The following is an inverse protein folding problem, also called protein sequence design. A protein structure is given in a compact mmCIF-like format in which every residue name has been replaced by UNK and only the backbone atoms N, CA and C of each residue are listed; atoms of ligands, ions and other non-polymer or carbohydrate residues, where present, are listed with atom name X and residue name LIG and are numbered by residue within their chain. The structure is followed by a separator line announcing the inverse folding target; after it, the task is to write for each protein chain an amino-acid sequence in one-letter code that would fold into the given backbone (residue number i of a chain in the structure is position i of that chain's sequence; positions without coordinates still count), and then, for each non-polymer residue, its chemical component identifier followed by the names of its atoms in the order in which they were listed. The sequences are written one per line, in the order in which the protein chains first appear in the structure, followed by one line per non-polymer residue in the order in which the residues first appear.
data_IF_511808118612
#
_entry.id   IF_511808118612
#
_cell.length_a   1.000
_cell.length_b   1.000
_cell.length_c   1.000
_cell.angle_alpha   90.00
_cell.angle_beta   90.00
_cell.angle_gamma   90.00
#
_symmetry.space_group_name_H-M   'P 1'
#
loop_
_entity.id
_entity.type
_entity.pdbx_description
1 polymer ?
#
# COMPACT_ATOMS: atom_id res chain seq x y z
N UNK A 1 -21.83 69.10 -24.19
CA UNK A 1 -21.38 67.79 -24.57
C UNK A 1 -21.29 66.86 -23.20
N UNK A 2 -22.01 65.59 -22.68
CA UNK A 2 -21.23 65.35 -21.58
C UNK A 2 -20.93 64.01 -21.98
N UNK A 3 -19.57 63.72 -21.58
CA UNK A 3 -19.08 62.62 -21.77
C UNK A 3 -19.20 61.55 -20.96
N UNK A 4 -19.91 60.31 -20.79
CA UNK A 4 -19.99 59.60 -20.00
C UNK A 4 -18.96 58.43 -20.40
N UNK A 5 -18.46 58.39 -18.98
CA UNK A 5 -16.91 57.27 -19.27
C UNK A 5 -17.37 56.29 -18.01
N UNK A 6 -17.40 55.55 -19.28
CA UNK A 6 -18.21 53.93 -18.50
C UNK A 6 -16.70 53.37 -17.97
N UNK A 7 -16.57 53.23 -16.77
CA UNK A 7 -15.66 52.62 -15.94
C UNK A 7 -16.10 51.37 -15.94
N UNK A 8 -15.64 50.41 -16.96
CA UNK A 8 -15.82 48.80 -16.71
C UNK A 8 -14.56 48.29 -15.49
N UNK A 9 -15.43 48.33 -14.46
CA UNK A 9 -14.72 47.53 -13.49
C UNK A 9 -14.64 46.35 -13.63
N UNK A 10 -13.24 45.95 -14.36
CA UNK A 10 -12.92 44.51 -14.91
C UNK A 10 -12.83 43.58 -13.36
N UNK A 11 -13.75 42.74 -12.62
CA UNK A 11 -13.63 41.96 -12.07
C UNK A 11 -12.56 40.84 -12.45
N UNK A 12 -11.78 40.85 -11.41
CA UNK A 12 -10.85 40.13 -11.66
C UNK A 12 -10.82 39.19 -10.89
N UNK A 13 -12.04 38.15 -11.02
CA UNK A 13 -11.88 36.93 -9.87
C UNK A 13 -10.42 36.22 -9.82
N UNK A 14 -9.70 36.15 -8.62
CA UNK A 14 -8.53 35.24 -8.62
C UNK A 14 -9.19 33.75 -9.02
N UNK A 15 -8.73 33.41 -10.29
CA UNK A 15 -8.47 31.84 -10.61
C UNK A 15 -8.00 31.51 -8.99
N UNK A 16 -8.65 31.20 -8.62
CA UNK A 16 -8.23 29.97 -7.76
C UNK A 16 -7.76 28.39 -8.43
N UNK A 17 -6.47 28.44 -8.69
CA UNK A 17 -5.81 27.51 -9.45
C UNK A 17 -6.01 26.43 -8.23
N UNK A 18 -6.81 25.27 -8.03
CA UNK A 18 -6.98 24.12 -7.10
C UNK A 18 -5.91 23.19 -7.79
N UNK A 19 -4.73 23.67 -7.04
CA UNK A 19 -3.61 22.62 -7.56
C UNK A 19 -4.19 21.13 -7.34
N UNK A 20 -4.53 20.93 -8.11
CA UNK A 20 -4.82 19.40 -8.62
C UNK A 20 -3.73 18.55 -7.70
N UNK A 21 -3.82 18.07 -6.66
CA UNK A 21 -3.51 17.04 -5.74
C UNK A 21 -2.30 16.22 -6.88
N UNK A 22 -0.88 16.05 -6.54
CA UNK A 22 -0.09 15.02 -7.65
C UNK A 22 -1.10 13.76 -7.70
N UNK A 23 -1.52 13.20 -8.20
CA UNK A 23 -2.79 11.55 -8.12
C UNK A 23 -1.28 10.32 -8.14
N UNK A 24 -0.27 11.15 -8.57
CA UNK A 24 1.08 10.22 -8.60
C UNK A 24 2.07 10.07 -7.38
N UNK A 25 1.55 10.96 -5.71
CA UNK A 25 2.72 11.10 -4.87
C UNK A 25 1.58 9.99 -3.83
N UNK A 26 2.57 8.96 -3.11
CA UNK A 26 2.42 8.18 -2.42
C UNK A 26 2.92 8.21 -1.34
N UNK A 27 1.79 9.00 0.22
CA UNK A 27 1.98 8.86 0.95
C UNK A 27 3.22 7.91 2.25
N UNK A 28 3.84 7.87 2.61
CA UNK A 28 4.37 7.07 3.88
C UNK A 28 4.09 7.24 5.10
N UNK A 29 3.79 8.78 5.50
CA UNK A 29 2.40 8.91 6.60
C UNK A 29 1.42 9.31 6.55
N UNK A 30 0.06 8.78 7.23
CA UNK A 30 -1.27 9.34 7.05
C UNK A 30 -1.95 8.96 8.18
N UNK A 31 -2.86 9.96 8.33
CA UNK A 31 -3.78 10.24 9.52
C UNK A 31 -4.39 8.84 10.31
N UNK A 32 -4.66 8.26 8.89
CA UNK A 32 -5.36 6.69 9.12
C UNK A 32 -4.91 5.83 8.17
N UNK A 33 -4.29 4.60 8.16
CA UNK A 33 -3.55 3.66 7.14
C UNK A 33 -4.68 3.07 6.90
N UNK A 34 -4.49 2.43 5.49
CA UNK A 34 -5.00 1.39 4.64
C UNK A 34 -5.46 0.71 5.72
N UNK A 35 -6.59 -0.11 5.19
CA UNK A 35 -6.90 -1.92 6.22
C UNK A 35 -7.91 -2.30 5.22
N UNK A 36 -8.09 -3.46 5.39
CA UNK A 36 -8.97 -4.71 4.94
C UNK A 36 -9.38 -5.64 6.44
N UNK A 37 -10.06 -6.20 5.64
CA UNK A 37 -10.40 -7.36 7.16
C UNK A 37 -9.59 -8.54 7.58
N UNK A 38 -9.24 -8.00 9.10
CA UNK A 38 -8.15 -8.33 9.07
C UNK A 38 -7.93 -9.77 9.97
N UNK A 39 -9.59 -10.10 9.93
CA UNK A 39 -9.57 -11.68 9.85
C UNK A 39 -9.14 -12.78 8.46
N UNK A 40 -10.11 -12.08 7.75
CA UNK A 40 -9.81 -12.61 6.20
C UNK A 40 -8.15 -12.47 6.01
N UNK A 41 -7.42 -11.60 6.21
CA UNK A 41 -6.18 -11.35 5.95
C UNK A 41 -5.00 -11.97 6.76
N UNK A 42 -5.53 -11.98 7.98
CA UNK A 42 -4.81 -13.32 9.17
C UNK A 42 -4.65 -14.50 8.29
N UNK A 43 -5.96 -15.03 8.06
CA UNK A 43 -6.07 -16.42 7.94
C UNK A 43 -5.37 -16.70 6.38
N UNK A 44 -5.26 -15.76 5.57
CA UNK A 44 -4.68 -15.64 4.27
C UNK A 44 -3.05 -15.73 4.48
N UNK A 45 -2.71 -15.00 5.62
CA UNK A 45 -1.25 -14.96 5.50
C UNK A 45 -1.06 -16.11 6.19
N UNK A 46 -1.73 -16.77 7.16
CA UNK A 46 -1.56 -17.80 7.72
C UNK A 46 -1.29 -19.36 7.01
N UNK A 47 -2.54 -19.24 6.05
CA UNK A 47 -2.76 -20.37 5.05
C UNK A 47 -1.34 -20.30 4.16
N UNK A 48 -1.20 -19.36 3.32
CA UNK A 48 0.34 -19.24 2.85
C UNK A 48 1.72 -19.14 2.77
N UNK A 49 1.68 -18.84 4.35
CA UNK A 49 2.70 -19.07 4.68
C UNK A 49 3.11 -20.50 5.19
N UNK A 50 2.56 -20.98 4.65
CA UNK A 50 3.26 -23.00 4.98
C UNK A 50 3.72 -23.41 3.97
N UNK A 51 5.06 -23.64 4.39
CA UNK A 51 6.03 -24.31 3.21
C UNK A 51 5.80 -25.39 3.51
N UNK A 52 5.89 -25.80 2.01
CA UNK A 52 5.53 -27.55 1.39
C UNK A 52 6.94 -28.16 2.32
N UNK A 53 6.96 -29.40 2.77
CA UNK A 53 7.60 -30.16 3.21
C UNK A 53 8.75 -30.33 2.26
N UNK A 54 8.73 -30.40 1.24
CA UNK A 54 10.14 -30.37 -0.43
C UNK A 54 10.92 -29.01 0.06
N UNK A 55 10.17 -28.25 0.83
CA UNK A 55 10.89 -26.81 0.92
C UNK A 55 11.90 -27.08 2.11
N UNK A 56 11.00 -27.39 3.39
CA UNK A 56 11.58 -27.38 4.90
C UNK A 56 12.78 -28.46 5.06
N UNK A 57 12.83 -29.10 4.15
CA UNK A 57 14.01 -30.02 3.92
C UNK A 57 14.99 -29.71 3.14
N UNK A 58 15.47 -28.59 2.95
CA UNK A 58 16.03 -27.77 2.38
C UNK A 58 16.64 -26.25 2.76
N UNK A 59 15.71 -26.31 3.77
CA UNK A 59 15.70 -24.83 4.71
C UNK A 59 16.45 -25.03 5.84
N UNK A 60 17.34 -24.44 6.50
CA UNK A 60 18.13 -24.38 7.81
C UNK A 60 16.77 -23.98 9.00
N UNK A 61 16.41 -24.93 10.02
CA UNK A 61 15.54 -24.51 11.03
C UNK A 61 15.87 -23.32 11.42
N UNK A 62 14.65 -22.78 11.82
CA UNK A 62 14.65 -21.18 12.26
C UNK A 62 13.29 -20.38 11.94
N UNK A 63 13.52 -19.09 12.17
CA UNK A 63 12.29 -18.20 12.01
C UNK A 63 12.88 -16.99 10.89
N UNK A 64 12.05 -17.05 9.81
CA UNK A 64 12.78 -15.91 8.79
C UNK A 64 11.47 -14.76 8.59
N UNK A 65 11.77 -13.94 8.49
CA UNK A 65 10.63 -12.59 8.36
C UNK A 65 11.58 -11.89 7.13
N UNK A 66 10.47 -11.70 6.45
CA UNK A 66 10.42 -10.29 5.16
C UNK A 66 9.61 -9.53 5.45
N UNK A 67 9.87 -8.56 5.40
CA UNK A 67 9.52 -7.42 5.39
C UNK A 67 9.02 -7.20 3.71
N UNK A 68 7.80 -6.82 3.49
CA UNK A 68 7.01 -6.34 2.30
C UNK A 68 6.53 -5.48 2.28
N UNK A 69 6.77 -4.32 1.86
CA UNK A 69 6.34 -3.05 1.20
C UNK A 69 5.27 -3.10 0.09
N UNK A 70 4.36 -2.61 0.07
CA UNK A 70 3.31 -2.20 -1.08
C UNK A 70 2.76 -0.71 -1.49
N UNK A 71 2.30 -0.93 -2.29
CA UNK A 71 0.93 0.75 -1.99
C UNK A 71 -0.58 0.09 -2.25
N UNK A 72 -1.51 0.90 -1.52
CA UNK A 72 -2.73 0.66 -1.39
C UNK A 72 -3.13 2.21 -1.67
N UNK A 73 -3.83 1.71 -3.56
CA UNK A 73 -4.45 2.93 -4.26
C UNK A 73 -5.78 3.45 -3.80
N UNK A 74 -5.96 4.79 -4.25
CA UNK A 74 -7.47 5.54 -3.89
C UNK A 74 -8.35 4.72 -3.64
N UNK A 75 -8.34 3.52 -4.57
CA UNK A 75 -9.47 2.61 -4.92
C UNK A 75 -9.51 1.43 -4.40
N UNK A 76 -8.40 1.51 -3.58
CA UNK A 76 -8.20 0.36 -2.46
C UNK A 76 -7.43 -0.86 -3.21
N UNK A 77 -6.69 -0.54 -4.93
CA UNK A 77 -6.20 -1.83 -5.21
C UNK A 77 -4.77 -1.46 -4.58
N UNK A 78 -3.95 -2.80 -4.64
CA UNK A 78 -2.65 -3.08 -4.29
C UNK A 78 -1.94 -3.33 -5.42
N UNK A 79 -0.60 -2.48 -5.71
CA UNK A 79 0.25 -2.79 -6.09
C UNK A 79 1.75 -2.15 -5.72
N UNK A 80 2.79 -2.46 -6.86
CA UNK A 80 4.42 -1.75 -6.57
C UNK A 80 4.65 -2.85 -5.04
N UNK A 81 4.39 -4.20 -4.88
CA UNK A 81 4.60 -5.09 -3.39
C UNK A 81 6.06 -5.40 -4.26
N UNK A 82 6.75 -5.25 -3.23
CA UNK A 82 8.41 -6.00 -2.81
C UNK A 82 8.68 -6.32 -1.40
N UNK A 83 9.52 -6.80 -1.37
CA UNK A 83 10.19 -7.41 -0.19
C UNK A 83 11.41 -6.31 0.05
N UNK A 84 11.36 -5.78 1.33
CA UNK A 84 12.63 -4.59 1.70
C UNK A 84 13.80 -5.89 2.14
N UNK A 85 13.79 -7.03 2.32
CA UNK A 85 15.15 -7.71 2.95
C UNK A 85 14.65 -9.29 1.95
N UNK A 86 15.76 -9.76 1.65
CA UNK A 86 15.72 -11.21 1.26
C UNK A 86 16.23 -12.15 2.62
N UNK A 87 15.82 -12.68 2.88
CA UNK A 87 16.64 -14.34 3.82
C UNK A 87 17.42 -15.37 2.93
N UNK A 88 17.76 -15.08 1.79
CA UNK A 88 17.55 -15.96 1.00
C UNK A 88 16.21 -17.64 0.65
N UNK A 89 16.60 -18.47 0.21
CA UNK A 89 15.62 -19.71 0.18
C UNK A 89 14.23 -19.35 -0.68
N UNK A 90 14.79 -18.70 -1.70
CA UNK A 90 13.54 -18.02 -2.57
C UNK A 90 12.31 -17.61 -1.25
N UNK A 91 12.61 -17.76 0.36
CA UNK A 91 11.55 -16.97 0.49
C UNK A 91 10.81 -14.89 0.06
N UNK A 92 11.68 -14.73 0.11
CA UNK A 92 11.47 -13.39 -0.38
C UNK A 92 10.55 -13.26 -1.79
N UNK A 93 10.28 -14.21 -2.82
CA UNK A 93 9.51 -14.34 -3.42
C UNK A 93 8.15 -14.90 -2.84
N UNK A 94 7.99 -15.90 -2.36
CA UNK A 94 7.00 -16.45 -1.85
C UNK A 94 6.56 -14.90 -0.94
N UNK A 95 6.93 -14.33 -0.37
CA UNK A 95 6.27 -13.30 0.86
C UNK A 95 5.44 -12.12 -0.17
N UNK A 96 5.97 -11.90 -1.55
CA UNK A 96 5.48 -10.94 -2.19
C UNK A 96 4.09 -11.81 -3.22
N UNK A 97 4.50 -13.15 -3.23
CA UNK A 97 3.20 -13.96 -3.79
C UNK A 97 2.40 -14.08 -2.40
N UNK A 98 2.02 -14.24 -1.03
CA UNK A 98 1.60 -13.92 -0.15
C UNK A 98 0.73 -12.52 -0.55
N UNK A 99 1.40 -11.74 -0.38
CA UNK A 99 0.66 -10.36 -0.77
C UNK A 99 -0.18 -10.36 -1.95
N UNK A 100 0.43 -10.89 -3.07
CA UNK A 100 -0.06 -10.46 -4.25
C UNK A 100 -1.82 -11.28 -4.68
N UNK A 101 -1.36 -12.26 -3.64
CA UNK A 101 -2.62 -13.58 -4.18
C UNK A 101 -3.97 -13.25 -3.27
N UNK A 102 -3.81 -12.17 -2.42
CA UNK A 102 -4.51 -11.91 -1.55
C UNK A 102 -6.16 -11.50 -2.31
N UNK A 103 -7.16 -11.70 -2.56
CA UNK A 103 -8.76 -11.03 -2.77
C UNK A 103 -9.52 -10.35 -2.14
N UNK A 104 -9.09 -10.37 -1.00
CA UNK A 104 -9.95 -8.83 -0.25
C UNK A 104 -9.59 -8.02 -0.77
N UNK A 105 -10.89 -7.23 -0.14
CA UNK A 105 -10.71 -5.25 -0.53
C UNK A 105 -10.04 -5.12 0.63
N UNK A 106 -9.43 -4.08 0.23
CA UNK A 106 -8.71 -2.31 1.10
C UNK A 106 -9.75 -1.42 1.33
N UNK A 107 -9.69 -1.06 2.34
CA UNK A 107 -9.56 0.10 2.22
C UNK A 107 -8.73 1.02 2.10
N UNK A 108 -8.41 2.15 1.05
CA UNK A 108 -7.52 3.32 1.05
C UNK A 108 -7.49 3.98 1.99
N UNK A 109 -5.98 4.89 2.44
CA UNK A 109 -5.62 5.46 3.99
C UNK A 109 -6.01 6.65 3.54
N UNK A 110 -6.44 7.31 4.68
CA UNK A 110 -7.34 8.60 4.56
C UNK A 110 -6.39 9.99 4.89
N UNK A 111 -6.07 11.12 4.50
CA UNK A 111 -5.71 12.17 4.79
C UNK A 111 -6.47 13.02 5.00
N UNK A 112 -6.91 14.05 5.87
CA UNK A 112 -7.45 15.86 5.74
C UNK A 112 -8.86 14.91 5.04
N UNK A 113 -9.36 13.66 5.65
CA UNK A 113 -11.12 13.33 5.08
C UNK A 113 -10.50 12.74 3.62
N UNK A 114 -9.51 13.02 2.61
CA UNK A 114 -9.62 12.08 1.56
C UNK A 114 -8.70 11.00 1.31
N UNK A 115 -9.71 9.79 0.33
CA UNK A 115 -8.56 8.48 0.76
C UNK A 115 -6.99 9.09 -0.28
N UNK A 116 -6.20 8.92 0.28
CA UNK A 116 -4.83 9.02 -0.39
C UNK A 116 -4.19 7.34 -0.64
N UNK A 117 -3.38 7.90 -2.11
CA UNK A 117 -2.39 6.48 -2.46
C UNK A 117 -1.29 6.44 -0.99
N UNK A 118 -0.89 5.34 -0.66
CA UNK A 118 -0.35 5.01 0.48
C UNK A 118 0.35 3.91 0.71
N UNK A 119 2.15 4.05 0.90
CA UNK A 119 2.65 2.92 1.38
C UNK A 119 1.96 1.79 2.77
N UNK A 120 2.10 0.64 2.51
CA UNK A 120 1.67 0.10 3.77
C UNK A 120 2.90 -1.34 3.90
N UNK A 121 3.36 -1.96 5.09
CA UNK A 121 4.64 -2.49 5.25
C UNK A 121 3.79 -3.88 6.14
N UNK A 122 4.26 -5.03 5.83
CA UNK A 122 3.39 -6.09 6.40
C UNK A 122 4.89 -7.31 5.98
N UNK A 123 4.91 -7.12 7.49
CA UNK A 123 6.39 -8.25 8.12
C UNK A 123 5.19 -10.06 7.34
N UNK A 124 5.98 -10.62 6.93
CA UNK A 124 5.62 -11.96 6.34
C UNK A 124 6.60 -13.11 7.37
N UNK A 125 6.36 -13.80 8.14
CA UNK A 125 7.16 -14.77 9.06
C UNK A 125 7.07 -16.31 8.03
N UNK A 126 8.53 -16.75 7.70
CA UNK A 126 8.13 -18.44 7.84
C UNK A 126 8.96 -18.62 9.23
N UNK A 127 7.98 -20.28 9.51
CA UNK A 127 8.81 -20.96 10.78
C UNK A 127 9.18 -22.31 9.90
N UNK A 128 10.46 -22.59 10.01
CA UNK A 128 11.28 -24.22 9.81
C UNK A 128 11.21 -24.77 11.06
N UNK A 129 10.47 -25.93 11.06
CA UNK A 129 10.97 -26.39 12.16
C UNK A 129 11.90 -27.27 12.47
N UNK A 130 12.50 -27.58 13.71
CA UNK A 130 13.86 -28.66 13.59
C UNK A 130 13.21 -29.71 13.12
N UNK A 131 14.11 -30.44 12.62
CA UNK A 131 13.66 -32.22 11.91
C UNK A 131 14.63 -33.22 13.16
#
# INVERSE_FOLDING_TARGET
MKGIIFTSLLFLLPFMVLKAQDENKVFEKVEQNANTNQKTWNEHISRKTQLPDSVIKEIPAGTYKVNIQFVVDIHGNVGQIKAKNDPGYGLAKMAVDVISTYKGKWQPANQCGRNVKAYKEQPIIFIVPAQ
#
